data_IF_075970125660
#
_entry.id   IF_075970125660
#
_cell.length_a   1.000
_cell.length_b   1.000
_cell.length_c   1.000
_cell.angle_alpha   90.00
_cell.angle_beta   90.00
_cell.angle_gamma   90.00
#
_symmetry.space_group_name_H-M   'P 1'
#
loop_
_entity.id
_entity.type
_entity.pdbx_description
1 polymer ?
#
# COMPACT_ATOMS: atom_id res chain seq x y z
N UNK A 1 4.05 -10.80 38.92
CA UNK A 1 4.55 -12.16 38.13
C UNK A 1 3.64 -12.57 37.48
N UNK A 2 2.25 -12.84 37.82
CA UNK A 2 1.20 -13.17 36.65
C UNK A 2 0.97 -12.10 36.28
N UNK A 3 0.88 -10.83 36.10
CA UNK A 3 1.23 -9.40 35.28
C UNK A 3 2.17 -9.36 34.17
N UNK A 4 3.31 -10.33 34.44
CA UNK A 4 3.90 -10.47 33.19
C UNK A 4 4.01 -11.04 32.58
N UNK A 5 2.84 -12.36 32.72
CA UNK A 5 3.00 -13.02 31.68
C UNK A 5 1.69 -12.67 31.03
N UNK A 6 0.48 -12.08 31.35
CA UNK A 6 -0.55 -11.25 30.89
C UNK A 6 -0.07 -9.80 29.84
N UNK A 7 1.24 -9.40 30.33
CA UNK A 7 1.38 -8.90 29.21
C UNK A 7 2.58 -8.97 28.40
N UNK A 8 3.11 -10.71 28.34
CA UNK A 8 4.00 -11.14 27.61
C UNK A 8 2.67 -11.75 26.36
N UNK A 9 1.92 -12.57 26.86
CA UNK A 9 0.99 -13.02 25.94
C UNK A 9 0.23 -12.14 25.01
N UNK A 10 -0.25 -10.70 25.45
CA UNK A 10 -1.35 -10.04 24.99
C UNK A 10 0.08 -9.57 23.63
N UNK A 11 1.29 -8.76 24.16
CA UNK A 11 2.08 -8.57 23.01
C UNK A 11 2.33 -10.05 21.63
N UNK A 12 2.44 -11.43 21.97
CA UNK A 12 2.77 -12.16 21.51
C UNK A 12 1.40 -12.50 20.62
N UNK A 13 0.53 -12.11 20.92
CA UNK A 13 -1.72 -12.37 20.33
C UNK A 13 -1.29 -11.05 19.37
N UNK A 14 -0.89 -9.99 19.65
CA UNK A 14 -0.66 -8.84 18.79
C UNK A 14 0.33 -9.28 17.42
N UNK A 15 1.22 -9.88 18.05
CA UNK A 15 2.54 -10.42 16.91
C UNK A 15 2.08 -10.65 16.03
N UNK A 16 1.06 -12.39 16.47
CA UNK A 16 0.70 -13.26 15.48
C UNK A 16 -0.64 -12.28 14.65
N UNK A 17 -1.06 -11.56 15.23
CA UNK A 17 -2.14 -10.88 14.62
C UNK A 17 -1.82 -10.36 13.21
N UNK A 18 -0.79 -9.43 13.64
CA UNK A 18 0.13 -8.91 13.02
C UNK A 18 0.71 -9.57 11.58
N UNK A 19 1.24 -10.64 12.11
CA UNK A 19 2.02 -11.39 10.93
C UNK A 19 0.56 -12.10 10.53
N UNK A 20 -0.31 -12.73 10.31
CA UNK A 20 -1.17 -13.13 9.73
C UNK A 20 -1.98 -12.03 8.55
N UNK A 21 -2.19 -10.62 8.81
CA UNK A 21 -2.54 -9.53 8.28
C UNK A 21 -1.43 -9.33 6.54
N UNK A 22 0.04 -9.98 7.02
CA UNK A 22 1.08 -10.03 6.02
C UNK A 22 0.81 -11.23 5.29
N UNK A 23 0.66 -12.52 5.52
CA UNK A 23 0.11 -13.61 5.15
C UNK A 23 -0.95 -13.83 4.06
N UNK A 24 -2.14 -13.22 4.16
CA UNK A 24 -3.46 -12.90 3.89
C UNK A 24 -3.28 -11.88 2.03
N UNK A 25 -3.79 -12.59 1.57
CA UNK A 25 -4.29 -12.37 -0.38
C UNK A 25 -5.13 -11.48 0.27
N UNK A 26 -5.95 -11.39 0.45
CA UNK A 26 -7.38 -10.63 0.25
C UNK A 26 -7.77 -9.79 1.86
N UNK A 27 -7.69 -8.54 1.34
CA UNK A 27 -7.52 -7.53 2.75
C UNK A 27 -8.94 -7.16 3.13
N UNK A 28 -9.67 -6.30 4.00
CA UNK A 28 -10.96 -6.07 4.19
C UNK A 28 -10.88 -4.91 4.32
N UNK A 29 -11.11 -3.60 4.98
CA UNK A 29 -11.20 -2.55 4.60
C UNK A 29 -10.29 -1.80 6.39
N UNK A 30 -10.47 -3.01 6.97
CA UNK A 30 -9.75 -2.31 8.24
C UNK A 30 -8.25 -2.35 7.77
N UNK A 31 -8.18 -4.06 7.48
CA UNK A 31 -6.79 -4.20 7.16
C UNK A 31 -6.37 -3.64 6.16
N UNK A 32 -6.88 -3.32 5.14
CA UNK A 32 -6.20 -2.36 4.08
C UNK A 32 -5.73 -1.03 4.70
N UNK A 33 -6.69 -0.30 5.49
CA UNK A 33 -5.96 0.77 6.18
C UNK A 33 -5.13 0.73 7.21
N UNK A 34 -4.74 -0.45 7.86
CA UNK A 34 -3.89 -1.06 9.06
C UNK A 34 -2.37 -1.20 7.91
N UNK A 35 -2.85 -1.88 6.74
CA UNK A 35 -1.60 -2.35 5.63
C UNK A 35 -1.03 -1.04 4.86
N UNK A 36 -1.70 -0.22 4.57
CA UNK A 36 -0.99 1.15 4.00
C UNK A 36 -0.88 2.33 5.37
N UNK A 37 -0.93 1.60 6.62
CA UNK A 37 -1.25 3.15 7.35
C UNK A 37 -1.93 4.28 7.14
N UNK A 38 -3.09 4.43 6.77
CA UNK A 38 -4.51 5.47 6.64
C UNK A 38 -5.13 5.31 7.51
N UNK A 39 -5.84 6.92 7.90
CA UNK A 39 -6.63 6.57 8.52
C UNK A 39 -7.78 5.92 8.22
N UNK A 40 -9.16 5.95 8.66
CA UNK A 40 -10.01 5.09 8.35
C UNK A 40 -11.21 5.92 7.24
N UNK A 41 -10.99 7.30 7.86
CA UNK A 41 -11.74 8.43 6.70
C UNK A 41 -10.84 8.69 5.27
N UNK A 42 -9.65 8.45 5.44
CA UNK A 42 -8.65 8.75 4.53
C UNK A 42 -8.77 7.57 3.73
N UNK A 43 -9.04 6.06 3.79
CA UNK A 43 -9.33 5.16 2.94
C UNK A 43 -10.85 4.92 2.93
N UNK A 44 -11.98 5.75 3.48
CA UNK A 44 -13.32 6.00 2.86
C UNK A 44 -13.44 6.86 1.80
N UNK A 45 -12.44 8.06 1.87
CA UNK A 45 -12.57 9.07 0.81
C UNK A 45 -11.45 8.21 -0.67
N UNK A 46 -10.39 7.40 -0.45
CA UNK A 46 -9.92 7.09 -1.29
C UNK A 46 -11.21 5.74 -2.08
N UNK A 47 -11.78 5.02 -1.60
CA UNK A 47 -12.55 4.19 -1.88
C UNK A 47 -14.06 4.84 -2.56
N UNK A 48 -14.68 5.97 -1.94
CA UNK A 48 -15.16 6.65 -2.48
C UNK A 48 -15.13 7.75 -4.11
N UNK A 49 -13.98 7.86 -4.15
CA UNK A 49 -13.60 8.45 -4.95
C UNK A 49 -12.33 7.40 -6.07
N UNK A 50 -12.65 6.23 -6.05
CA UNK A 50 -12.11 4.96 -6.99
C UNK A 50 -11.04 5.17 -7.27
N UNK A 51 -10.03 5.75 -6.21
CA UNK A 51 -8.66 5.92 -6.11
C UNK A 51 -7.70 4.95 -6.18
N UNK A 52 -8.16 3.87 -5.52
CA UNK A 52 -7.72 2.45 -5.32
C UNK A 52 -8.51 1.48 -5.59
N UNK A 53 -7.97 0.60 -6.53
CA UNK A 53 -8.64 -1.05 -6.54
C UNK A 53 -8.97 -1.83 -5.53
N UNK A 54 -10.32 -1.57 -5.48
CA UNK A 54 -11.23 -2.43 -4.94
C UNK A 54 -12.08 -3.16 -5.37
N UNK A 55 -13.13 -4.60 -4.42
CA UNK A 55 -14.17 -4.89 -4.86
C UNK A 55 -15.04 -4.86 -3.67
N UNK A 56 -16.29 -5.01 -4.55
CA UNK A 56 -17.58 -5.40 -4.03
C UNK A 56 -18.80 -6.33 -4.40
N UNK A 57 -18.35 -7.51 -3.80
CA UNK A 57 -19.22 -9.01 -4.32
C UNK A 57 -20.73 -9.04 -3.65
N UNK A 58 -21.01 -7.94 -2.52
CA UNK A 58 -22.00 -7.89 -1.91
C UNK A 58 -22.99 -6.48 -1.50
N UNK A 59 -22.12 -5.10 -2.22
CA UNK A 59 -22.42 -4.24 -2.20
C UNK A 59 -21.91 -3.71 -0.77
N UNK A 60 -21.97 -4.11 0.59
CA UNK A 60 -21.94 -4.15 1.77
C UNK A 60 -20.47 -3.81 2.29
N UNK A 61 -19.74 -4.62 1.66
CA UNK A 61 -18.25 -5.09 2.19
C UNK A 61 -17.16 -4.91 1.20
N UNK A 62 -16.53 -4.46 1.31
CA UNK A 62 -15.08 -4.15 0.73
C UNK A 62 -13.88 -5.00 0.98
N UNK A 63 -13.04 -5.46 0.00
CA UNK A 63 -11.89 -6.05 0.07
C UNK A 63 -11.09 -5.69 -1.21
N UNK A 64 -9.84 -6.15 -0.90
CA UNK A 64 -8.64 -5.46 -1.57
C UNK A 64 -7.83 -6.60 -2.19
N UNK A 65 -7.95 -7.16 -3.26
CA UNK A 65 -6.34 -8.12 -3.56
C UNK A 65 -4.78 -7.34 -3.10
N UNK A 66 -4.11 -7.99 -2.76
CA UNK A 66 -2.85 -7.69 -2.16
C UNK A 66 -1.96 -7.14 -3.14
N UNK A 67 -1.84 -8.09 -4.05
CA UNK A 67 -0.49 -7.70 -5.20
C UNK A 67 -1.32 -6.30 -5.74
N UNK A 68 -2.36 -5.86 -6.15
CA UNK A 68 -3.68 -4.55 -6.63
C UNK A 68 -2.85 -3.98 -6.23
N UNK A 69 -3.00 -3.95 -4.67
CA UNK A 69 -2.74 -2.47 -3.86
C UNK A 69 -1.29 -2.26 -4.09
N UNK A 70 -0.28 -3.76 -3.22
CA UNK A 70 1.29 -3.18 -3.87
C UNK A 70 1.36 -2.58 -5.54
N UNK A 71 0.76 -3.37 -6.26
CA UNK A 71 1.03 -2.33 -8.03
C UNK A 71 0.48 -0.85 -7.82
N UNK A 72 -0.82 -0.96 -6.80
CA UNK A 72 -1.11 0.42 -6.58
C UNK A 72 -0.48 1.55 -5.55
N UNK A 73 0.49 0.98 -4.90
CA UNK A 73 1.37 1.73 -4.24
C UNK A 73 2.37 2.52 -5.06
N UNK A 74 2.97 1.41 -6.00
CA UNK A 74 4.36 1.58 -6.61
C UNK A 74 4.20 2.55 -7.93
N UNK A 75 2.74 2.87 -8.25
CA UNK A 75 2.01 2.88 -9.29
C UNK A 75 2.79 4.65 -9.83
N UNK A 76 3.12 5.23 -8.72
CA UNK A 76 4.11 6.78 -9.76
C UNK A 76 5.57 6.65 -9.03
N UNK A 77 6.22 6.54 -9.33
CA UNK A 77 7.99 6.49 -8.78
C UNK A 77 8.39 7.61 -9.07
N UNK A 78 8.59 8.30 -7.97
CA UNK A 78 9.59 10.18 -8.17
C UNK A 78 10.99 9.19 -8.60
N UNK A 79 11.46 9.48 -9.99
CA UNK A 79 12.84 9.47 -10.45
C UNK A 79 14.29 10.44 -9.30
N UNK A 80 14.84 9.49 -9.74
CA UNK A 80 16.23 10.12 -8.62
C UNK A 80 16.95 11.40 -9.51
N UNK A 81 17.70 12.30 -9.15
CA UNK A 81 18.70 13.25 -9.90
C UNK A 81 19.11 12.50 -10.40
N UNK A 82 19.81 11.53 -10.39
CA UNK A 82 20.90 10.81 -11.23
C UNK A 82 19.47 10.46 -12.90
N UNK A 83 18.85 9.50 -12.42
CA UNK A 83 17.97 9.79 -13.86
C UNK A 83 17.19 10.38 -14.34
N UNK A 84 17.03 11.44 -13.98
CA UNK A 84 16.63 12.78 -14.06
C UNK A 84 17.76 13.67 -15.14
N UNK A 85 19.07 13.51 -14.80
CA UNK A 85 20.09 14.03 -15.07
C UNK A 85 20.26 13.10 -16.60
N UNK A 86 20.07 11.95 -16.63
CA UNK A 86 20.26 10.72 -17.75
C UNK A 86 19.44 10.86 -18.87
N UNK A 87 18.03 11.29 -18.46
CA UNK A 87 17.05 11.81 -19.18
C UNK A 87 17.19 12.95 -19.94
N UNK A 88 17.62 13.99 -19.09
CA UNK A 88 18.45 15.30 -19.70
C UNK A 88 19.10 15.17 -20.80
N UNK A 89 20.26 14.41 -20.37
CA UNK A 89 21.40 14.31 -21.59
C UNK A 89 20.97 13.75 -22.44
N UNK A 90 20.11 12.26 -22.34
CA UNK A 90 19.57 11.59 -23.66
C UNK A 90 18.63 12.50 -24.77
N UNK A 91 17.88 13.38 -23.90
CA UNK A 91 16.99 14.23 -24.63
C UNK A 91 17.82 15.56 -25.66
N UNK A 92 18.93 16.16 -24.83
CA UNK A 92 20.26 16.71 -25.36
C UNK A 92 20.44 16.31 -27.20
N UNK A 93 20.88 15.05 -26.40
CA UNK A 93 21.78 14.23 -27.41
C UNK A 93 20.84 13.55 -28.75
N UNK A 94 19.37 13.76 -28.28
CA UNK A 94 18.83 12.78 -29.79
C UNK A 94 18.30 14.24 -30.29
N UNK A 95 17.88 15.25 -30.21
CA UNK A 95 17.50 16.66 -30.50
C UNK A 95 18.65 17.27 -31.52
N UNK A 96 19.68 16.93 -30.81
CA UNK A 96 21.05 17.85 -32.23
C UNK A 96 21.42 16.91 -33.52
N UNK A 97 20.84 15.74 -33.37
CA UNK A 97 21.40 14.73 -34.38
C UNK A 97 19.96 15.19 -35.36
N UNK A 98 19.74 16.31 -35.76
CA UNK A 98 18.58 16.51 -37.07
C UNK A 98 19.39 17.66 -37.73
N UNK A 99 20.22 17.59 -38.56
CA UNK A 99 20.21 18.47 -39.79
C UNK A 99 20.81 17.60 -40.95
#
# INVERSE_FOLDING_TARGET
>A
MEDQILEQLDRIEQRLQNQLLYSKEILTFKEFCTFCGLSESYGYKLTSLNKVPFYKPGGKLIYFKRSELEEWMLRNPIKTEEQLEEEAMHYLSTKCRKW
#
